data_IF_651963256402
#
_entry.id   IF_651963256402
#
_cell.length_a   1.000
_cell.length_b   1.000
_cell.length_c   1.000
_cell.angle_alpha   90.00
_cell.angle_beta   90.00
_cell.angle_gamma   90.00
#
_symmetry.space_group_name_H-M   'P 1'
#
loop_
_entity.id
_entity.type
_entity.pdbx_description
1 polymer ?
#
# COMPACT_ATOMS: atom_id res chain seq x y z
N UNK A 1 7.16 20.89 7.15
CA UNK A 1 7.51 20.74 5.86
C UNK A 1 8.13 20.14 4.99
N UNK A 2 8.53 18.84 5.96
CA UNK A 2 9.77 17.81 6.09
C UNK A 2 9.14 16.66 6.34
N UNK A 3 8.07 16.63 5.92
CA UNK A 3 7.38 15.13 6.84
C UNK A 3 7.83 14.12 5.78
N UNK A 4 7.95 14.33 4.35
CA UNK A 4 8.41 13.47 3.77
C UNK A 4 9.67 12.85 3.16
N UNK A 5 10.58 13.88 3.76
CA UNK A 5 12.44 13.57 3.54
C UNK A 5 12.86 12.56 4.01
N UNK A 6 12.68 12.59 5.33
CA UNK A 6 12.84 11.86 6.67
C UNK A 6 12.55 10.28 6.22
N UNK A 7 11.75 10.11 6.33
CA UNK A 7 10.54 8.85 5.76
C UNK A 7 11.38 8.02 4.67
N UNK A 8 11.58 8.95 3.05
CA UNK A 8 12.23 8.47 1.98
C UNK A 8 13.75 7.86 2.22
N UNK A 9 14.43 8.90 3.07
CA UNK A 9 15.63 8.48 3.03
C UNK A 9 15.94 6.95 3.99
N UNK A 10 15.27 6.98 4.73
CA UNK A 10 14.95 5.52 5.78
C UNK A 10 14.63 4.52 4.46
N UNK A 11 13.54 4.47 3.76
CA UNK A 11 12.82 3.82 3.22
C UNK A 11 14.18 3.41 1.88
N UNK A 12 14.96 4.16 1.64
CA UNK A 12 15.99 3.71 0.85
C UNK A 12 16.94 3.40 1.04
N UNK A 13 17.21 3.64 2.48
CA UNK A 13 18.54 2.81 3.18
C UNK A 13 18.23 1.47 3.11
N UNK A 14 16.84 1.21 3.88
CA UNK A 14 16.49 -0.19 4.18
C UNK A 14 16.34 -0.57 3.08
N UNK A 15 16.13 -0.50 1.84
CA UNK A 15 15.83 -1.02 0.44
C UNK A 15 17.24 -1.80 -0.08
N UNK A 16 18.12 -0.56 0.24
CA UNK A 16 19.12 -0.68 -0.75
C UNK A 16 20.27 -1.71 0.33
N UNK A 17 19.91 -1.87 1.80
CA UNK A 17 20.71 -3.08 2.93
C UNK A 17 19.42 -4.21 2.53
N UNK A 18 18.65 -4.35 2.26
CA UNK A 18 17.52 -5.97 1.91
C UNK A 18 17.56 -5.98 0.48
N UNK A 19 18.34 -5.45 -0.42
CA UNK A 19 18.53 -5.58 -1.51
C UNK A 19 19.98 -6.38 -1.30
N UNK A 20 21.08 -5.96 -0.89
CA UNK A 20 22.46 -6.34 -0.66
C UNK A 20 22.46 -7.71 -0.18
N UNK A 21 21.28 -8.22 1.48
CA UNK A 21 21.16 -9.53 2.08
C UNK A 21 20.35 -10.24 1.39
N UNK A 22 19.62 -9.86 0.16
CA UNK A 22 18.58 -10.33 -0.75
C UNK A 22 17.22 -10.89 -0.05
N UNK A 23 16.66 -9.95 0.83
CA UNK A 23 15.40 -9.53 1.89
C UNK A 23 14.96 -8.79 0.95
N UNK A 24 14.92 -8.11 -0.09
CA UNK A 24 13.58 -7.53 -0.30
C UNK A 24 12.19 -6.94 -0.34
N UNK A 25 12.08 -9.03 -0.65
CA UNK A 25 10.76 -9.14 -0.98
C UNK A 25 10.14 -9.59 0.14
N UNK A 26 11.01 -9.86 1.17
CA UNK A 26 10.54 -10.21 2.31
C UNK A 26 10.46 -9.50 3.45
N UNK A 27 11.08 -8.06 3.30
CA UNK A 27 11.04 -6.66 4.03
C UNK A 27 9.60 -6.00 3.29
N UNK A 28 9.76 -6.26 1.92
CA UNK A 28 8.14 -5.84 1.45
C UNK A 28 6.91 -6.11 1.92
N UNK A 29 7.31 -7.55 2.17
CA UNK A 29 5.39 -8.02 2.81
C UNK A 29 5.29 -8.27 4.09
N UNK A 30 6.50 -7.62 5.10
CA UNK A 30 6.54 -7.23 6.06
C UNK A 30 5.91 -5.57 6.46
N UNK A 31 6.58 -4.67 5.29
CA UNK A 31 6.30 -3.57 5.53
C UNK A 31 5.26 -3.09 5.06
N UNK A 32 4.69 -3.94 4.11
CA UNK A 32 3.06 -3.82 3.48
C UNK A 32 1.89 -4.04 4.21
N UNK A 33 2.36 -5.18 5.32
CA UNK A 33 1.57 -5.51 6.21
C UNK A 33 1.09 -4.39 7.91
N UNK A 34 2.62 -3.83 7.80
CA UNK A 34 2.56 -3.56 8.91
C UNK A 34 1.87 -1.62 8.98
N UNK A 35 1.98 -1.31 7.30
CA UNK A 35 0.85 0.02 6.78
C UNK A 35 -0.20 -0.45 7.01
N UNK A 36 -0.61 -1.73 6.47
CA UNK A 36 -2.13 -2.17 6.48
C UNK A 36 -2.52 -2.01 7.74
N UNK A 37 -1.96 -2.77 9.01
CA UNK A 37 -2.51 -2.65 10.27
C UNK A 37 -2.36 -1.32 10.68
N UNK A 38 -1.68 -0.07 10.66
CA UNK A 38 -1.91 0.90 10.57
C UNK A 38 -3.15 1.93 10.05
N UNK A 39 -3.58 1.19 9.15
CA UNK A 39 -4.71 1.64 8.38
C UNK A 39 -5.74 0.93 9.12
N UNK A 40 -5.54 -0.08 9.42
CA UNK A 40 -7.09 -1.10 10.13
C UNK A 40 -7.49 -0.87 11.65
N UNK A 41 -6.09 -0.77 12.14
CA UNK A 41 -6.05 -1.23 13.54
C UNK A 41 -5.96 0.32 14.44
N UNK A 42 -7.34 1.55 14.37
CA UNK A 42 -7.63 2.52 15.56
C UNK A 42 -6.99 2.54 17.00
N UNK A 43 -6.38 3.41 16.60
CA UNK A 43 -5.11 3.42 18.17
C UNK A 43 -3.59 2.84 17.74
N UNK A 44 -3.50 2.16 16.96
CA UNK A 44 -2.13 1.69 17.03
C UNK A 44 -0.57 2.48 16.60
N UNK A 45 -1.51 3.85 15.87
CA UNK A 45 -0.59 5.10 15.73
C UNK A 45 -0.59 5.61 16.94
N UNK A 46 -1.90 5.89 17.87
CA UNK A 46 -1.81 6.55 19.11
C UNK A 46 -0.52 6.12 20.01
N UNK A 47 -0.62 4.70 19.70
CA UNK A 47 0.16 3.77 21.04
C UNK A 47 1.36 4.16 20.54
N UNK A 48 1.57 4.07 19.39
CA UNK A 48 3.64 4.37 18.83
C UNK A 48 3.84 5.90 19.47
N UNK A 49 2.67 7.08 19.61
CA UNK A 49 2.65 8.29 19.23
C UNK A 49 2.77 7.99 20.85
N UNK A 50 2.39 7.70 21.78
CA UNK A 50 2.61 8.01 22.95
C UNK A 50 3.80 7.43 23.99
N UNK A 51 4.72 9.08 24.42
CA UNK A 51 5.52 8.84 24.81
C UNK A 51 5.89 8.03 26.44
N UNK A 52 4.26 7.49 27.06
CA UNK A 52 4.78 7.20 27.97
C UNK A 52 4.82 5.69 28.67
N UNK A 53 4.54 4.63 27.15
CA UNK A 53 5.21 3.48 26.58
C UNK A 53 6.62 3.21 26.35
N UNK A 54 6.89 1.80 27.05
CA UNK A 54 8.29 1.72 26.79
C UNK A 54 8.57 1.10 25.16
N UNK A 55 10.25 1.76 25.01
CA UNK A 55 10.43 1.27 23.66
C UNK A 55 10.40 0.11 23.22
N UNK A 56 10.92 -0.78 24.54
CA UNK A 56 10.93 -2.05 24.08
C UNK A 56 9.72 -2.59 23.86
N UNK A 57 8.48 -2.39 24.38
CA UNK A 57 7.15 -2.60 24.17
C UNK A 57 6.28 -2.42 22.62
N UNK A 58 6.90 -0.73 22.19
CA UNK A 58 6.85 -0.59 20.80
C UNK A 58 7.14 -1.12 19.60
N UNK A 59 8.68 -1.77 19.81
CA UNK A 59 9.42 -2.63 18.71
C UNK A 59 8.95 -3.56 19.00
N UNK A 60 8.59 -4.57 20.16
CA UNK A 60 7.66 -5.61 19.55
C UNK A 60 5.99 -5.72 19.39
N UNK A 61 5.52 -4.92 19.34
CA UNK A 61 4.83 -4.21 18.74
C UNK A 61 4.80 -4.20 17.52
N UNK A 62 5.47 -3.69 17.17
CA UNK A 62 5.64 -3.18 15.45
C UNK A 62 6.50 -4.74 14.92
N UNK A 63 7.08 -5.25 15.39
CA UNK A 63 7.62 -6.45 14.91
C UNK A 63 6.30 -7.66 14.75
N UNK A 64 5.69 -7.39 15.57
CA UNK A 64 4.42 -8.63 15.44
C UNK A 64 3.37 -7.68 14.41
N UNK A 65 3.46 -6.79 14.67
CA UNK A 65 2.03 -5.82 13.39
C UNK A 65 2.84 -6.87 12.11
N UNK A 66 3.79 -6.64 11.91
CA UNK A 66 4.54 -7.09 10.57
C UNK A 66 5.15 -8.18 10.12
N UNK A 67 5.22 -8.84 11.01
CA UNK A 67 5.44 -10.68 11.50
C UNK A 67 6.86 -10.74 11.05
N UNK A 68 7.81 -9.69 11.77
CA UNK A 68 9.14 -10.16 10.98
C UNK A 68 9.55 -10.64 12.59
N UNK A 69 10.44 -11.48 11.87
CA UNK A 69 11.94 -12.35 12.54
C UNK A 69 12.60 -11.52 13.66
N UNK A 70 12.60 -11.94 14.66
CA UNK A 70 13.83 -10.97 15.64
C UNK A 70 15.46 -11.47 14.35
N UNK A 71 16.10 -10.67 15.10
CA UNK A 71 17.57 -10.50 14.06
C UNK A 71 17.55 -10.13 12.32
N UNK A 72 15.85 -10.12 11.91
CA UNK A 72 15.95 -9.74 10.47
C UNK A 72 16.55 -8.53 10.26
N UNK A 73 16.66 -8.14 8.96
CA UNK A 73 17.13 -6.28 8.58
C UNK A 73 15.41 -5.77 8.76
N UNK A 74 14.59 -6.29 9.07
CA UNK A 74 13.32 -5.12 9.47
C UNK A 74 13.79 -4.73 11.07
N UNK A 75 14.03 -5.75 12.00
CA UNK A 75 14.42 -5.80 13.26
C UNK A 75 15.02 -4.56 13.49
N UNK A 76 16.70 -4.73 12.78
CA UNK A 76 17.85 -3.64 12.91
C UNK A 76 17.09 -2.55 12.70
N UNK A 77 16.31 -2.33 11.78
CA UNK A 77 15.84 -1.12 11.25
C UNK A 77 14.89 -0.32 12.33
N UNK A 78 14.19 -1.40 12.55
CA UNK A 78 13.13 -0.47 13.67
C UNK A 78 13.97 -0.16 14.89
N UNK A 79 15.27 -0.90 15.45
CA UNK A 79 16.33 -0.75 16.58
C UNK A 79 16.61 0.82 16.13
N UNK A 80 17.58 1.00 14.78
CA UNK A 80 17.55 1.99 14.30
C UNK A 80 17.17 3.27 14.57
N UNK A 81 15.59 3.02 13.88
CA UNK A 81 14.52 4.00 14.03
C UNK A 81 14.50 4.73 15.32
N UNK A 82 14.63 3.87 16.43
CA UNK A 82 14.39 4.10 17.64
C UNK A 82 15.53 5.12 18.52
N UNK A 83 16.35 4.24 17.91
CA UNK A 83 17.82 4.60 18.49
C UNK A 83 17.32 6.87 17.88
N UNK A 84 17.12 7.05 17.12
CA UNK A 84 17.40 8.39 16.17
C UNK A 84 15.83 9.12 16.98
N UNK A 85 15.40 8.43 17.93
CA UNK A 85 13.74 8.74 18.18
C UNK A 85 12.84 9.18 17.28
N UNK A 86 12.75 8.34 16.59
CA UNK A 86 11.72 8.48 15.30
C UNK A 86 10.68 7.28 14.77
N UNK A 87 10.87 7.00 15.98
CA UNK A 87 9.58 5.63 15.80
C UNK A 87 7.84 5.98 15.19
N UNK A 88 8.10 7.31 15.63
CA UNK A 88 6.38 8.12 15.41
C UNK A 88 6.17 8.23 13.66
N UNK A 89 7.36 7.87 13.45
CA UNK A 89 7.19 8.14 11.79
C UNK A 89 7.09 7.14 10.91
N UNK A 90 7.51 5.80 12.05
CA UNK A 90 7.50 4.29 11.28
C UNK A 90 6.33 3.69 9.92
N UNK A 91 4.72 4.73 10.42
CA UNK A 91 4.09 4.46 9.35
C UNK A 91 4.18 4.96 8.10
N UNK A 92 4.68 6.08 8.17
CA UNK A 92 5.94 6.97 6.63
C UNK A 92 6.53 6.32 6.19
N UNK A 93 7.50 5.62 7.41
CA UNK A 93 8.57 4.96 6.56
C UNK A 93 8.39 4.10 5.49
N UNK A 94 7.05 2.70 6.15
CA UNK A 94 6.69 1.78 5.84
C UNK A 94 5.58 2.10 4.05
N UNK A 95 4.91 3.41 4.13
CA UNK A 95 4.71 3.39 2.84
C UNK A 95 5.36 4.07 2.07
N UNK A 96 6.42 4.63 2.37
CA UNK A 96 7.88 4.92 1.56
C UNK A 96 8.28 3.63 0.78
N UNK A 97 8.68 2.68 1.37
CA UNK A 97 9.37 1.81 1.32
C UNK A 97 8.51 0.56 0.26
N UNK A 98 6.97 0.37 0.98
CA UNK A 98 6.33 -0.15 -0.47
C UNK A 98 6.06 0.63 -1.69
N UNK A 99 6.46 1.87 -1.84
CA UNK A 99 6.32 2.79 -3.20
C UNK A 99 7.53 2.56 -3.60
N UNK A 100 8.67 2.74 -2.88
CA UNK A 100 9.80 2.83 -3.67
C UNK A 100 10.34 1.08 -3.85
N UNK A 101 9.99 0.03 -3.28
CA UNK A 101 10.01 -1.42 -3.84
C UNK A 101 8.76 -1.84 -5.54
N UNK A 102 7.41 -0.99 -4.99
CA UNK A 102 6.68 -0.93 -6.81
C UNK A 102 7.43 -0.40 -7.39
N UNK A 103 7.85 0.82 -7.40
CA UNK A 103 8.70 1.45 -8.70
C UNK A 103 9.94 0.83 -8.97
N UNK A 104 10.88 0.26 -7.99
CA UNK A 104 12.11 -0.75 -8.61
C UNK A 104 11.31 -2.05 -9.28
N UNK A 105 10.78 -2.75 -8.94
CA UNK A 105 10.34 -3.90 -9.30
C UNK A 105 8.75 -3.90 -10.81
N UNK A 106 8.34 -2.59 -10.90
CA UNK A 106 7.74 -2.23 -12.04
C UNK A 106 6.46 -2.98 -11.65
N UNK A 107 6.07 -2.96 -10.13
CA UNK A 107 4.97 -3.65 -10.01
C UNK A 107 3.66 -2.18 -9.61
N UNK A 108 2.76 -2.50 -10.68
CA UNK A 108 1.82 -1.83 -10.37
C UNK A 108 0.30 -1.77 -9.65
N UNK A 109 -0.22 -1.02 -8.80
CA UNK A 109 -1.33 -1.38 -8.07
C UNK A 109 -2.49 -1.23 -8.64
N UNK A 110 -3.42 -1.78 -9.15
CA UNK A 110 -4.65 -2.17 -9.85
C UNK A 110 -6.07 -2.25 -8.56
N UNK A 111 -6.43 -1.06 -8.36
CA UNK A 111 -7.72 -1.38 -7.57
C UNK A 111 -8.75 -1.13 -8.80
N UNK A 112 -9.60 -2.34 -8.39
CA UNK A 112 -11.00 -2.64 -9.20
C UNK A 112 -12.06 -1.98 -8.36
N UNK A 113 -12.58 -1.07 -8.78
CA UNK A 113 -14.08 -0.86 -7.56
C UNK A 113 -15.40 -1.37 -8.48
N UNK A 114 -16.17 -2.24 -7.59
CA UNK A 114 -17.48 -2.54 -8.57
C UNK A 114 -18.79 -1.89 -7.44
N UNK A 115 -19.90 -2.15 -7.80
CA UNK A 115 -20.77 -2.03 -7.31
C UNK A 115 -21.60 -3.17 -6.76
N UNK A 116 -20.91 -4.58 -6.64
CA UNK A 116 -21.41 -5.13 -6.32
C UNK A 116 -20.49 -6.43 -5.99
N UNK A 117 -20.31 -7.13 -5.34
CA UNK A 117 -19.25 -8.68 -5.64
C UNK A 117 -20.01 -9.04 -6.96
N UNK A 118 -18.27 -9.04 -7.34
CA UNK A 118 -18.01 -10.06 -8.75
C UNK A 118 -17.51 -11.56 -8.58
N UNK A 119 -17.72 -12.11 -9.44
CA UNK A 119 -17.59 -13.48 -9.66
C UNK A 119 -16.16 -13.38 -10.08
N UNK A 120 -15.27 -14.28 -9.23
CA UNK A 120 -13.59 -14.65 -9.37
C UNK A 120 -13.71 -14.74 -11.26
N UNK A 121 -14.47 -15.21 -11.90
CA UNK A 121 -14.61 -15.35 -13.58
C UNK A 121 -13.95 -13.60 -14.09
N UNK A 122 -14.91 -12.94 -13.63
CA UNK A 122 -15.25 -11.62 -14.08
C UNK A 122 -14.08 -10.81 -13.94
N UNK A 123 -13.58 -11.22 -12.23
CA UNK A 123 -12.31 -10.31 -12.01
C UNK A 123 -11.19 -10.81 -12.86
N UNK A 124 -10.85 -11.76 -12.86
CA UNK A 124 -9.45 -12.46 -13.61
C UNK A 124 -9.98 -12.16 -15.12
N UNK A 125 -11.35 -11.97 -15.93
CA UNK A 125 -11.34 -11.16 -17.06
C UNK A 125 -10.80 -9.63 -17.20
N UNK A 126 -11.23 -8.67 -16.48
CA UNK A 126 -10.92 -7.83 -16.12
C UNK A 126 -9.29 -7.57 -16.14
N UNK A 127 -8.70 -8.14 -15.06
CA UNK A 127 -7.19 -8.40 -14.74
C UNK A 127 -6.69 -8.56 -15.99
N UNK A 128 -6.94 -9.74 -16.96
CA UNK A 128 -6.20 -9.95 -18.12
C UNK A 128 -6.08 -8.89 -19.44
N UNK A 129 -7.29 -8.02 -19.28
CA UNK A 129 -7.63 -6.89 -19.84
C UNK A 129 -6.50 -5.84 -20.06
N UNK A 130 -6.19 -5.85 -18.21
CA UNK A 130 -5.59 -4.70 -17.54
C UNK A 130 -3.62 -4.98 -18.03
N UNK A 131 -3.66 -6.68 -17.67
CA UNK A 131 -2.25 -6.94 -18.00
C UNK A 131 -1.76 -6.38 -19.47
N UNK A 132 -2.96 -6.51 -20.54
CA UNK A 132 -2.06 -6.43 -21.65
C UNK A 132 -2.19 -5.25 -22.38
N UNK A 133 -2.93 -4.12 -21.15
CA UNK A 133 -2.50 -2.56 -21.58
C UNK A 133 -1.07 -2.22 -20.35
N UNK A 134 -0.91 -3.39 -20.01
CA UNK A 134 0.79 -2.73 -18.80
C UNK A 134 1.90 -3.61 -18.76
N UNK A 135 2.02 -4.05 -20.77
CA UNK A 135 2.77 -4.65 -21.35
C UNK A 135 3.79 -5.32 -20.09
N UNK A 136 3.20 -6.46 -19.87
CA UNK A 136 3.66 -7.48 -18.38
C UNK A 136 4.39 -7.11 -17.58
N UNK A 137 4.20 -6.03 -16.90
CA UNK A 137 4.35 -5.22 -15.40
C UNK A 137 3.79 -6.62 -14.48
N UNK A 138 4.29 -6.61 -13.32
CA UNK A 138 3.73 -7.21 -12.25
C UNK A 138 2.34 -6.51 -12.11
N UNK A 139 1.09 -7.10 -11.15
CA UNK A 139 0.13 -6.55 -11.16
C UNK A 139 -0.48 -6.70 -9.47
N UNK A 140 -0.45 -5.91 -8.84
CA UNK A 140 -1.08 -5.98 -7.60
C UNK A 140 -2.18 -5.93 -7.21
N UNK A 141 -3.40 -6.60 -7.01
CA UNK A 141 -4.92 -6.67 -7.25
C UNK A 141 -5.23 -6.44 -6.40
N UNK A 142 -6.42 -5.25 -6.08
CA UNK A 142 -6.81 -5.25 -4.56
C UNK A 142 -8.47 -4.63 -4.79
N UNK A 143 -9.61 -5.64 -4.67
CA UNK A 143 -10.82 -5.20 -4.98
C UNK A 143 -11.47 -4.51 -3.79
N UNK A 144 -12.67 -3.32 -4.17
CA UNK A 144 -13.39 -2.44 -3.39
C UNK A 144 -14.65 -2.70 -3.93
N UNK A 145 -15.95 -2.43 -3.02
CA UNK A 145 -17.16 -2.15 -3.44
C UNK A 145 -17.43 -0.77 -2.94
N UNK A 146 -17.93 -0.05 -4.05
CA UNK A 146 -18.85 1.03 -4.13
C UNK A 146 -20.82 1.15 -4.49
N UNK A 147 -21.62 1.13 -3.52
CA UNK A 147 -22.95 0.88 -4.41
C UNK A 147 -22.72 1.91 -5.00
N UNK A 148 -22.48 3.35 -4.55
CA UNK A 148 -23.00 4.84 -5.46
C UNK A 148 -22.66 4.47 -6.97
N UNK A 149 -21.74 3.61 -7.64
CA UNK A 149 -21.31 3.21 -8.85
C UNK A 149 -22.91 3.28 -9.38
N UNK A 150 -24.14 2.59 -9.07
CA UNK A 150 -24.90 2.11 -9.54
C UNK A 150 -24.77 0.59 -10.36
N UNK A 151 -24.09 0.58 -11.14
CA UNK A 151 -23.23 -0.32 -11.99
C UNK A 151 -21.85 -0.47 -12.33
N UNK A 152 -21.51 -1.21 -13.43
CA UNK A 152 -19.91 -1.66 -13.49
C UNK A 152 -19.14 -1.69 -12.68
N UNK A 153 -18.03 -0.88 -13.27
CA UNK A 153 -17.09 -0.62 -12.74
C UNK A 153 -15.81 0.10 -12.96
N UNK A 154 -14.88 0.55 -12.15
CA UNK A 154 -13.84 1.51 -12.14
C UNK A 154 -12.63 1.05 -11.95
N UNK A 155 -11.70 0.91 -13.19
CA UNK A 155 -10.48 0.48 -12.84
C UNK A 155 -9.47 1.55 -12.42
N UNK A 156 -8.59 1.54 -10.67
CA UNK A 156 -7.75 2.71 -10.75
C UNK A 156 -6.12 1.81 -11.15
N UNK A 157 -5.34 2.53 -11.74
CA UNK A 157 -3.77 1.73 -12.16
C UNK A 157 -2.89 3.10 -11.80
N UNK A 158 -2.33 2.81 -11.01
CA UNK A 158 -1.31 3.92 -10.41
C UNK A 158 -2.28 5.40 -10.72
N UNK A 159 -2.04 6.31 -11.87
CA UNK A 159 -2.56 7.75 -11.97
C UNK A 159 -3.41 7.47 -12.67
N UNK A 160 -3.76 6.50 -13.65
CA UNK A 160 -4.92 6.66 -14.63
C UNK A 160 -6.13 5.73 -14.02
N UNK A 161 -7.18 6.72 -14.04
CA UNK A 161 -8.37 6.00 -14.02
C UNK A 161 -9.29 5.56 -15.06
N UNK A 162 -9.95 4.23 -15.31
CA UNK A 162 -10.77 4.08 -16.20
C UNK A 162 -12.10 3.88 -15.66
N UNK A 163 -13.10 4.65 -15.86
CA UNK A 163 -14.44 4.86 -15.17
C UNK A 163 -15.34 3.94 -16.23
N UNK A 164 -15.97 3.10 -16.63
CA UNK A 164 -16.69 2.02 -16.93
C UNK A 164 -18.24 1.97 -15.95
N UNK A 165 -18.21 2.96 -15.11
CA UNK A 165 -19.72 2.80 -14.26
C UNK A 165 -20.89 3.05 -14.98
N UNK A 166 -22.01 2.63 -15.04
CA UNK A 166 -22.99 3.10 -15.38
C UNK A 166 -23.56 4.72 -15.04
N UNK A 167 -23.20 4.76 -13.52
CA UNK A 167 -23.17 6.14 -13.38
C UNK A 167 -22.65 7.43 -14.12
N UNK A 168 -21.16 6.99 -14.96
CA UNK A 168 -20.56 7.76 -15.45
C UNK A 168 -21.34 7.87 -16.99
N UNK A 169 -21.94 6.40 -17.44
CA UNK A 169 -22.34 6.78 -18.62
C UNK A 169 -24.02 7.32 -18.65
N UNK A 170 -24.46 7.66 -17.93
CA UNK A 170 -25.66 8.20 -17.77
C UNK A 170 -25.20 9.84 -17.54
N UNK A 171 -24.28 9.94 -16.86
CA UNK A 171 -23.61 11.90 -16.82
C UNK A 171 -23.14 12.03 -17.91
N UNK A 172 -22.80 11.42 -19.15
CA UNK A 172 -22.27 11.72 -20.63
C UNK A 172 -23.69 12.03 -21.36
N UNK A 173 -24.28 10.87 -21.36
CA UNK A 173 -25.91 10.86 -22.10
C UNK A 173 -26.41 11.95 -21.57
N UNK A 174 -26.61 12.68 -20.17
CA UNK A 174 -27.29 13.74 -19.75
C UNK A 174 -26.93 15.18 -20.07
N UNK A 175 -25.45 15.30 -20.08
CA UNK A 175 -24.67 16.09 -20.55
C UNK A 175 -24.87 15.89 -22.28
N UNK A 176 -25.05 14.99 -23.27
CA UNK A 176 -25.38 15.20 -24.53
C UNK A 176 -27.50 15.61 -25.22
N UNK A 177 -27.55 15.42 -23.96
CA UNK A 177 -29.18 15.69 -24.12
C UNK A 177 -29.67 17.23 -23.83
N UNK A 178 -28.50 17.87 -23.03
CA UNK A 178 -28.63 19.09 -22.03
C UNK A 178 -27.81 20.17 -23.55
N UNK A 179 -26.99 19.61 -24.53
CA UNK A 179 -26.10 20.33 -25.19
C UNK A 179 -27.09 20.06 -26.63
#
# INVERSE_FOLDING_TARGET
>A
MNDGLIPNRYAKALYKHACEVGEAAEVYGQMKSMAQCFAQVEGLKATIDNPFIAIDDKERLLLKVSGAQKDGSLDKFIFLVDKHSRITMMHAMALAYVKLYREACGISQVEIVTACELPEKQIKEITATVEKYLDGRSLEISTSIDPYLIGGFVVKVDSVILDASVKNELKKLRLKLLS
#
